data_IF_032452311813
#
_entry.id   IF_032452311813
#
_cell.length_a   1.000
_cell.length_b   1.000
_cell.length_c   1.000
_cell.angle_alpha   90.00
_cell.angle_beta   90.00
_cell.angle_gamma   90.00
#
_symmetry.space_group_name_H-M   'P 1'
#
loop_
_entity.id
_entity.type
_entity.pdbx_description
1 polymer ?
#
# COMPACT_ATOMS: atom_id res chain seq x y z
N UNK A 1 -19.65 -28.66 -2.06
CA UNK A 1 -19.23 -28.18 -3.31
C UNK A 1 -18.01 -27.11 -3.27
N UNK A 2 -16.91 -27.80 -3.13
CA UNK A 2 -15.62 -26.38 -3.08
C UNK A 2 -15.46 -25.64 -4.52
N UNK A 3 -15.31 -24.72 -3.78
CA UNK A 3 -15.82 -23.21 -4.36
C UNK A 3 -14.09 -22.78 -5.46
N UNK A 4 -14.77 -23.07 -6.36
CA UNK A 4 -13.70 -23.37 -8.15
C UNK A 4 -12.63 -22.02 -7.69
N UNK A 5 -11.66 -22.59 -8.06
CA UNK A 5 -9.86 -22.02 -8.10
C UNK A 5 -9.96 -20.51 -8.85
N UNK A 6 -10.86 -20.90 -9.80
CA UNK A 6 -10.79 -20.21 -11.01
C UNK A 6 -11.55 -18.30 -10.88
N UNK A 7 -12.18 -18.31 -9.62
CA UNK A 7 -12.63 -16.87 -9.59
C UNK A 7 -11.53 -16.24 -8.37
N UNK A 8 -10.41 -16.70 -7.92
CA UNK A 8 -9.15 -16.21 -7.39
C UNK A 8 -8.80 -15.22 -8.27
N UNK A 9 -8.10 -15.63 -9.63
CA UNK A 9 -7.38 -14.87 -10.38
C UNK A 9 -7.89 -13.48 -10.89
N UNK A 10 -9.52 -13.75 -11.10
CA UNK A 10 -10.27 -13.19 -12.09
C UNK A 10 -10.41 -11.87 -11.20
N UNK A 11 -10.84 -12.05 -9.35
CA UNK A 11 -10.59 -10.86 -8.55
C UNK A 11 -9.85 -9.82 -8.97
N UNK A 12 -8.81 -10.31 -9.23
CA UNK A 12 -7.53 -9.04 -8.45
C UNK A 12 -7.11 -8.45 -10.50
N UNK A 13 -7.37 -9.13 -11.06
CA UNK A 13 -7.01 -8.61 -12.29
C UNK A 13 -7.87 -7.91 -13.16
N UNK A 14 -9.06 -8.50 -12.82
CA UNK A 14 -10.24 -7.12 -13.05
C UNK A 14 -10.42 -5.93 -12.65
N UNK A 15 -9.61 -5.94 -11.28
CA UNK A 15 -9.65 -4.68 -10.54
C UNK A 15 -8.66 -3.89 -10.79
N UNK A 16 -7.49 -4.51 -11.19
CA UNK A 16 -6.05 -3.85 -11.71
C UNK A 16 -6.27 -3.58 -12.90
N UNK A 17 -7.03 -4.10 -14.43
CA UNK A 17 -7.51 -3.72 -15.35
C UNK A 17 -8.49 -2.31 -15.56
N UNK A 18 -9.70 -2.61 -14.60
CA UNK A 18 -10.66 -1.73 -14.53
C UNK A 18 -9.70 -0.27 -14.08
N UNK A 19 -9.20 -0.29 -12.95
CA UNK A 19 -8.29 0.80 -12.18
C UNK A 19 -7.67 1.60 -12.98
N UNK A 20 -6.35 0.69 -14.37
CA UNK A 20 -5.68 1.32 -15.11
C UNK A 20 -6.62 1.96 -16.00
N UNK A 21 -7.64 1.03 -16.75
CA UNK A 21 -8.88 2.07 -17.90
C UNK A 21 -9.57 3.16 -17.32
N UNK A 22 -9.39 3.00 -15.93
CA UNK A 22 -10.08 4.45 -15.25
C UNK A 22 -9.15 5.39 -15.40
N UNK A 23 -8.35 5.03 -14.67
CA UNK A 23 -7.13 6.07 -14.69
C UNK A 23 -6.42 6.76 -16.36
N UNK A 24 -6.85 5.80 -17.17
CA UNK A 24 -6.21 6.29 -19.00
C UNK A 24 -5.02 5.82 -18.47
N UNK A 25 -4.64 5.25 -18.19
CA UNK A 25 -2.90 4.92 -18.42
C UNK A 25 -2.64 3.13 -17.71
N UNK A 26 -2.10 2.37 -18.71
CA UNK A 26 -1.44 1.22 -17.90
C UNK A 26 -0.10 1.05 -17.70
N UNK A 27 0.64 2.19 -17.52
CA UNK A 27 2.11 2.32 -17.31
C UNK A 27 2.46 1.81 -15.76
N UNK A 28 1.38 2.09 -14.47
CA UNK A 28 1.58 1.75 -13.20
C UNK A 28 0.78 1.14 -12.80
N UNK A 29 0.86 -0.68 -12.42
CA UNK A 29 0.58 -1.80 -11.44
C UNK A 29 -0.65 -1.19 -10.53
N UNK A 30 -0.87 -2.17 -9.66
CA UNK A 30 -1.47 -1.90 -7.87
C UNK A 30 -0.35 -1.94 -7.10
N UNK A 31 0.06 -0.57 -6.38
CA UNK A 31 1.18 -0.88 -5.34
C UNK A 31 0.73 -2.03 -4.16
N UNK A 32 1.74 -2.10 -3.77
CA UNK A 32 1.82 -3.69 -2.75
C UNK A 32 0.62 -2.94 -1.53
N UNK A 33 0.51 -1.85 -1.79
CA UNK A 33 -0.67 -1.68 -0.84
C UNK A 33 -2.22 -1.43 -1.48
N UNK A 34 -1.64 -1.57 -2.72
CA UNK A 34 -3.19 -1.59 -3.37
C UNK A 34 -3.84 -2.82 -3.81
N UNK A 35 -2.87 -3.93 -3.53
CA UNK A 35 -2.94 -5.16 -3.32
C UNK A 35 -3.92 -5.34 -1.96
N UNK A 36 -3.20 -5.28 -1.18
CA UNK A 36 -3.19 -5.88 0.31
C UNK A 36 -4.79 -5.04 0.43
N UNK A 37 -5.13 -4.21 0.06
CA UNK A 37 -6.28 -3.27 0.37
C UNK A 37 -7.34 -4.42 -0.66
N UNK A 38 -6.90 -4.56 -2.05
CA UNK A 38 -7.73 -5.52 -2.43
C UNK A 38 -7.74 -7.08 -1.85
N UNK A 39 -7.04 -7.41 -1.29
CA UNK A 39 -6.88 -8.71 -0.43
C UNK A 39 -7.83 -8.91 0.52
N UNK A 40 -7.48 -7.30 1.38
CA UNK A 40 -9.03 -7.22 2.71
C UNK A 40 -10.04 -7.22 2.50
N UNK A 41 -10.77 -6.55 0.77
CA UNK A 41 -11.46 -6.78 0.36
C UNK A 41 -12.07 -7.76 0.05
N UNK A 42 -11.30 -8.63 -0.63
CA UNK A 42 -12.07 -10.28 -0.51
C UNK A 42 -11.92 -10.88 0.41
N UNK A 43 -11.29 -11.05 1.39
CA UNK A 43 -11.03 -11.18 2.46
C UNK A 43 -12.43 -11.05 3.48
N UNK A 44 -12.88 -9.40 3.26
CA UNK A 44 -13.92 -9.42 3.67
C UNK A 44 -15.47 -9.62 2.90
N UNK A 45 -15.23 -10.60 1.74
CA UNK A 45 -16.36 -10.85 0.98
C UNK A 45 -17.04 -9.60 0.40
N UNK A 46 -16.48 -8.52 -0.07
CA UNK A 46 -16.35 -7.62 -0.95
C UNK A 46 -17.14 -8.21 -2.36
N UNK A 47 -17.96 -7.98 -3.18
CA UNK A 47 -18.48 -8.59 -4.47
C UNK A 47 -17.49 -7.67 -5.57
N UNK A 48 -17.11 -8.68 -6.31
CA UNK A 48 -15.85 -8.04 -7.43
C UNK A 48 -17.02 -6.62 -8.27
N UNK A 49 -18.14 -6.68 -8.15
CA UNK A 49 -18.83 -5.71 -9.04
C UNK A 49 -18.95 -4.77 -8.03
N UNK A 50 -18.95 -4.41 -7.08
CA UNK A 50 -18.97 -3.38 -6.17
C UNK A 50 -17.25 -2.91 -6.22
N UNK A 51 -16.54 -3.69 -6.00
CA UNK A 51 -15.02 -3.25 -6.66
C UNK A 51 -15.19 -2.36 -7.55
N UNK A 52 -15.48 -2.62 -8.97
CA UNK A 52 -15.46 -2.12 -10.45
C UNK A 52 -16.63 -0.90 -10.38
N UNK A 53 -17.26 -1.13 -9.69
CA UNK A 53 -18.24 0.33 -9.58
C UNK A 53 -17.81 1.46 -8.91
N UNK A 54 -17.13 1.02 -7.56
CA UNK A 54 -16.35 2.08 -6.46
C UNK A 54 -15.34 2.77 -7.34
N UNK A 55 -14.68 2.04 -8.07
CA UNK A 55 -13.69 2.48 -8.63
C UNK A 55 -14.02 3.65 -9.97
N UNK A 56 -14.82 3.26 -10.22
CA UNK A 56 -15.85 3.87 -11.41
C UNK A 56 -16.32 5.42 -10.94
N UNK A 57 -16.89 4.87 -9.62
CA UNK A 57 -17.39 6.31 -9.12
C UNK A 57 -16.81 7.16 -8.79
N UNK A 58 -15.49 6.71 -7.42
CA UNK A 58 -14.60 7.48 -7.42
C UNK A 58 -13.52 8.35 -8.35
N UNK A 59 -13.61 7.83 -9.84
CA UNK A 59 -12.87 8.58 -10.83
C UNK A 59 -13.80 9.69 -11.35
N UNK A 60 -15.17 9.12 -11.74
CA UNK A 60 -16.35 10.27 -12.12
C UNK A 60 -16.36 11.45 -11.17
N UNK A 61 -16.29 11.03 -9.82
CA UNK A 61 -15.58 12.40 -8.50
C UNK A 61 -14.68 12.73 -9.01
N UNK A 62 -13.54 12.29 -8.93
CA UNK A 62 -12.27 12.54 -9.57
C UNK A 62 -12.58 13.95 -10.90
N UNK A 63 -13.12 13.21 -11.94
CA UNK A 63 -12.97 14.36 -12.80
C UNK A 63 -14.37 15.26 -13.44
N UNK A 64 -14.91 15.25 -12.29
CA UNK A 64 -15.92 16.59 -12.03
C UNK A 64 -15.29 17.90 -11.07
N UNK A 65 -14.28 17.23 -10.99
CA UNK A 65 -13.61 18.52 -10.49
C UNK A 65 -12.97 19.38 -11.21
N UNK A 66 -13.62 20.83 -10.60
CA UNK A 66 -12.73 22.20 -11.63
C UNK A 66 -11.37 22.38 -11.39
N UNK A 67 -10.41 21.66 -10.70
CA UNK A 67 -9.09 21.36 -10.54
C UNK A 67 -8.59 20.01 -10.64
N UNK A 68 -7.52 19.71 -11.80
CA UNK A 68 -7.05 17.93 -11.59
C UNK A 68 -5.86 18.22 -11.61
N UNK A 69 -5.17 18.84 -10.30
CA UNK A 69 -3.57 19.47 -10.48
C UNK A 69 -3.40 18.12 -9.69
N UNK A 70 -4.22 16.98 -8.92
CA UNK A 70 -3.78 15.61 -8.79
C UNK A 70 -4.12 14.23 -8.95
N UNK A 71 -3.13 13.56 -9.85
CA UNK A 71 -3.62 12.83 -10.36
C UNK A 71 -4.05 11.05 -9.33
N UNK A 72 -4.88 10.53 -10.07
CA UNK A 72 -5.46 9.06 -8.95
C UNK A 72 -3.74 7.90 -9.22
N UNK A 73 -3.70 7.86 -8.22
CA UNK A 73 -2.18 6.99 -8.69
C UNK A 73 -2.39 5.74 -7.61
N UNK A 74 -3.71 5.19 -6.67
CA UNK A 74 -3.48 4.45 -5.50
C UNK A 74 -4.97 4.14 -5.36
N UNK A 75 -5.52 2.40 -5.21
CA UNK A 75 -6.60 1.98 -4.87
C UNK A 75 -7.13 2.58 -3.22
N UNK A 76 -6.17 2.75 -2.74
CA UNK A 76 -6.57 3.76 -1.73
C UNK A 76 -7.55 4.73 -1.54
N UNK A 77 -7.53 5.73 -2.88
CA UNK A 77 -8.46 6.78 -3.23
C UNK A 77 -9.57 6.10 -3.61
N UNK A 78 -9.91 5.12 -3.73
CA UNK A 78 -11.23 4.33 -4.37
C UNK A 78 -12.12 3.64 -3.36
N UNK A 79 -11.21 3.54 -2.22
CA UNK A 79 -11.70 2.61 -1.07
C UNK A 79 -13.31 2.47 0.12
N UNK A 80 -13.01 4.05 -0.41
CA UNK A 80 -14.33 4.54 0.16
C UNK A 80 -15.36 4.53 -0.45
N UNK A 81 -15.63 4.63 -1.69
CA UNK A 81 -16.36 4.18 -2.71
C UNK A 81 -16.48 2.81 -3.27
N UNK A 82 -15.93 1.95 -3.45
CA UNK A 82 -16.10 0.68 -2.96
C UNK A 82 -16.52 -0.14 -1.89
N UNK A 83 -16.25 -0.07 -0.73
CA UNK A 83 -16.85 0.14 0.46
C UNK A 83 -18.58 0.34 0.56
N UNK A 84 -18.97 1.82 0.24
CA UNK A 84 -20.20 2.54 -0.17
C UNK A 84 -21.15 1.16 -1.18
N UNK A 85 -20.45 1.14 -2.44
CA UNK A 85 -20.81 0.48 -3.51
C UNK A 85 -21.28 -1.38 -2.88
N UNK A 86 -20.14 -1.83 -1.93
CA UNK A 86 -20.19 -3.38 -0.83
C UNK A 86 -21.48 -3.26 -0.16
N UNK A 87 -21.40 -1.88 0.81
CA UNK A 87 -22.71 -1.57 1.64
C UNK A 87 -24.19 -1.38 0.62
N UNK A 88 -23.85 -1.15 -0.22
CA UNK A 88 -25.40 -1.03 -0.98
C UNK A 88 -25.37 -2.07 -1.77
N UNK A 89 -24.97 -3.13 -1.96
CA UNK A 89 -25.07 -4.29 -3.07
C UNK A 89 -25.31 -5.43 -1.87
N UNK A 90 -25.17 -5.41 -0.59
CA UNK A 90 -25.35 -6.01 0.23
C UNK A 90 -27.02 -5.85 1.22
N UNK A 91 -27.10 -4.03 1.17
CA UNK A 91 -28.14 -3.88 1.58
C UNK A 91 -29.75 -3.44 0.32
N UNK A 92 -29.16 -3.47 -0.49
CA UNK A 92 -30.32 -3.05 -1.60
C UNK A 92 -30.75 -1.49 -1.79
N UNK A 93 -30.04 -0.34 -0.60
CA UNK A 93 -30.42 0.62 -0.55
C UNK A 93 -29.41 1.32 -0.54
N UNK A 94 -30.13 2.99 -0.54
CA UNK A 94 -28.95 4.06 -1.19
C UNK A 94 -27.99 3.97 0.13
N UNK A 95 -26.74 4.84 -0.50
CA UNK A 95 -25.83 5.34 0.65
C UNK A 95 -25.56 6.08 1.52
N UNK A 96 -25.07 5.30 2.73
CA UNK A 96 -25.44 6.59 3.92
C UNK A 96 -24.55 7.61 3.59
N UNK A 97 -24.60 8.50 4.66
CA UNK A 97 -23.90 9.93 4.78
C UNK A 97 -21.99 9.52 4.84
N UNK A 98 -20.93 10.20 4.48
CA UNK A 98 -19.65 10.07 4.84
C UNK A 98 -19.05 10.30 6.28
N UNK A 99 -19.61 9.00 6.83
CA UNK A 99 -18.65 8.72 8.39
C UNK A 99 -16.94 8.96 8.42
N UNK A 100 -16.79 9.78 8.85
CA UNK A 100 -15.51 9.66 9.40
C UNK A 100 -14.73 7.96 9.93
N UNK A 101 -13.84 7.43 9.16
CA UNK A 101 -13.71 6.72 9.42
C UNK A 101 -12.60 6.96 10.76
N UNK A 102 -13.34 6.51 12.04
CA UNK A 102 -12.51 6.81 13.23
C UNK A 102 -11.01 5.60 12.96
N UNK A 103 -9.87 5.97 13.16
CA UNK A 103 -8.16 5.38 13.31
C UNK A 103 -8.83 4.00 13.80
N UNK A 104 -8.26 3.04 13.61
CA UNK A 104 -8.08 1.68 14.00
C UNK A 104 -7.26 1.79 15.23
N UNK A 105 -6.26 2.57 15.59
CA UNK A 105 -5.43 3.17 16.72
C UNK A 105 -5.83 4.28 16.97
N UNK A 106 -5.39 4.01 18.19
CA UNK A 106 -4.99 5.90 19.08
C UNK A 106 -3.98 6.74 18.44
N UNK A 107 -4.12 7.54 19.44
CA UNK A 107 -2.73 8.52 18.70
C UNK A 107 -1.92 8.36 19.51
N UNK A 108 -2.13 7.32 21.03
CA UNK A 108 -1.05 7.02 21.72
C UNK A 108 -0.07 5.82 21.04
N UNK A 109 -0.69 5.28 20.36
CA UNK A 109 -0.09 4.28 19.45
C UNK A 109 0.40 4.51 18.50
N UNK A 110 -0.15 5.58 17.61
CA UNK A 110 0.73 6.33 16.00
C UNK A 110 2.10 6.98 17.24
N UNK A 111 2.05 7.38 18.17
CA UNK A 111 3.20 8.60 18.95
C UNK A 111 4.30 7.38 19.34
N UNK A 112 3.61 5.99 20.09
CA UNK A 112 4.32 4.67 19.84
C UNK A 112 5.39 4.63 19.04
N UNK A 113 4.92 4.34 18.17
CA UNK A 113 5.07 3.33 16.85
C UNK A 113 5.74 4.57 15.88
N UNK A 114 5.88 5.92 15.96
CA UNK A 114 6.82 6.80 15.69
C UNK A 114 8.40 6.92 15.92
N UNK A 115 7.77 6.80 17.63
CA UNK A 115 8.60 6.87 18.23
C UNK A 115 9.52 5.51 18.51
N UNK A 116 9.56 4.49 18.18
CA UNK A 116 10.18 3.24 18.05
C UNK A 116 10.88 3.03 16.87
N UNK A 117 10.46 3.52 15.71
CA UNK A 117 10.79 3.93 14.44
C UNK A 117 12.31 4.73 14.49
N UNK A 118 12.19 5.63 15.31
CA UNK A 118 13.40 6.69 15.43
C UNK A 118 14.15 6.18 16.11
N UNK A 119 14.01 5.54 17.68
CA UNK A 119 14.83 4.72 18.39
C UNK A 119 15.45 3.73 17.64
N UNK A 120 14.51 2.62 16.86
CA UNK A 120 15.56 2.02 15.99
C UNK A 120 16.44 2.75 14.50
N UNK A 121 16.06 3.71 14.38
CA UNK A 121 17.23 4.32 13.17
C UNK A 121 18.32 5.14 13.87
N UNK A 122 17.88 5.58 15.25
CA UNK A 122 18.52 6.45 15.98
C UNK A 122 20.28 5.28 15.94
N UNK A 123 19.54 4.15 16.49
CA UNK A 123 20.55 2.89 17.06
C UNK A 123 21.15 2.38 15.77
N UNK A 124 20.43 2.74 15.11
CA UNK A 124 21.50 2.23 13.54
C UNK A 124 22.47 2.73 13.23
N UNK A 125 22.06 4.59 12.94
CA UNK A 125 22.99 5.39 12.92
C UNK A 125 22.86 5.09 10.91
N UNK A 126 23.35 6.24 10.29
CA UNK A 126 23.12 6.38 9.12
C UNK A 126 22.03 7.20 8.62
N UNK A 127 20.66 7.11 9.07
CA UNK A 127 19.50 7.35 8.38
C UNK A 127 19.05 9.50 9.44
N UNK A 128 20.26 10.04 9.75
CA UNK A 128 20.04 11.47 10.49
C UNK A 128 18.65 11.98 9.84
N UNK A 129 18.37 11.96 8.72
CA UNK A 129 17.29 12.99 7.98
C UNK A 129 16.13 12.17 7.94
N UNK A 130 16.23 11.01 7.85
CA UNK A 130 14.76 10.13 7.95
C UNK A 130 14.28 10.03 9.51
N UNK A 131 15.68 9.86 10.38
CA UNK A 131 15.22 9.92 11.99
C UNK A 131 14.40 11.34 12.23
N UNK A 132 14.97 12.62 11.90
CA UNK A 132 14.86 13.89 11.78
C UNK A 132 13.47 14.10 11.71
N UNK A 133 13.06 13.52 10.75
CA UNK A 133 11.31 14.01 9.95
C UNK A 133 10.72 12.45 10.61
N UNK A 134 10.84 11.88 11.15
CA UNK A 134 9.69 11.18 12.60
C UNK A 134 10.39 11.57 13.45
N UNK A 135 10.91 12.35 14.47
CA UNK A 135 10.92 13.43 15.36
C UNK A 135 9.96 14.26 14.96
N UNK A 136 9.83 14.79 13.90
CA UNK A 136 9.01 16.27 13.51
C UNK A 136 7.41 15.44 13.76
N UNK A 137 7.56 14.25 12.64
CA UNK A 137 6.17 13.64 12.69
C UNK A 137 5.73 13.43 13.95
N UNK A 138 6.31 12.71 14.99
CA UNK A 138 5.67 12.46 16.35
C UNK A 138 5.90 13.55 17.27
N UNK A 139 6.38 14.78 17.44
CA UNK A 139 6.24 15.96 17.85
C UNK A 139 4.63 16.67 17.59
N UNK A 140 4.39 16.50 16.02
CA UNK A 140 3.05 16.76 15.53
C UNK A 140 1.92 15.97 15.32
N UNK A 141 2.36 14.84 15.78
CA UNK A 141 1.47 13.65 15.81
C UNK A 141 -0.23 14.19 15.96
N UNK A 142 -0.80 15.22 17.21
CA UNK A 142 -1.60 15.40 16.63
C UNK A 142 -2.77 15.74 15.90
N UNK A 143 -1.71 16.78 14.82
CA UNK A 143 -2.05 17.66 13.60
C UNK A 143 -2.20 16.99 12.58
N UNK A 144 -1.68 15.35 12.39
CA UNK A 144 -1.75 14.80 11.42
C UNK A 144 -2.88 13.39 11.73
N UNK A 145 -3.03 13.56 13.41
CA UNK A 145 -4.06 12.21 13.55
C UNK A 145 -5.83 12.45 12.56
N UNK A 146 -6.18 13.63 12.05
CA UNK A 146 -7.05 14.30 11.03
C UNK A 146 -6.91 13.97 9.93
N UNK A 147 -5.71 13.04 9.61
CA UNK A 147 -4.93 13.04 8.04
C UNK A 147 -3.85 12.03 7.98
N UNK A 148 -4.92 10.64 8.09
CA UNK A 148 -4.06 9.68 8.41
C UNK A 148 -3.60 9.43 6.84
N UNK A 149 -4.26 9.75 6.18
CA UNK A 149 -3.98 9.35 4.50
C UNK A 149 -2.05 9.98 3.86
N UNK A 150 -2.59 11.46 4.16
CA UNK A 150 -1.36 12.61 4.19
C UNK A 150 -0.38 12.00 4.84
N UNK A 151 -0.46 11.23 6.06
CA UNK A 151 0.49 10.92 6.95
C UNK A 151 0.87 9.91 6.35
N UNK A 152 0.66 8.94 6.07
CA UNK A 152 0.66 7.24 5.61
C UNK A 152 1.53 7.81 4.19
N UNK A 153 1.31 8.77 3.18
CA UNK A 153 2.38 9.23 1.97
C UNK A 153 3.49 9.36 2.49
N UNK A 154 3.18 10.62 3.58
CA UNK A 154 4.72 11.22 4.40
C UNK A 154 5.41 9.83 4.46
N UNK A 155 4.79 8.68 5.37
CA UNK A 155 5.98 7.71 6.18
C UNK A 155 6.33 6.66 5.01
N UNK A 156 5.32 6.43 4.10
CA UNK A 156 6.08 5.78 2.76
C UNK A 156 7.07 6.77 2.52
N UNK A 157 7.34 7.57 1.97
CA UNK A 157 8.56 8.67 1.36
C UNK A 157 9.57 8.25 1.99
N UNK A 158 9.58 7.97 3.30
CA UNK A 158 10.27 8.18 4.28
C UNK A 158 10.81 6.65 4.23
N UNK A 159 9.68 6.07 4.09
CA UNK A 159 10.42 4.45 4.01
C UNK A 159 11.16 4.40 3.03
N UNK A 160 10.47 4.89 1.70
CA UNK A 160 11.34 4.96 0.44
C UNK A 160 12.71 4.86 0.50
N UNK A 161 13.09 6.12 1.65
CA UNK A 161 13.99 6.97 1.62
C UNK A 161 15.46 6.69 1.77
N UNK A 162 15.01 5.66 3.44
CA UNK A 162 15.51 4.80 4.52
C UNK A 162 16.08 3.48 3.71
N UNK A 163 15.12 2.70 2.51
CA UNK A 163 15.74 1.87 1.82
C UNK A 163 16.34 2.27 0.92
N UNK A 164 16.66 3.61 -0.03
CA UNK A 164 17.86 4.10 -0.49
C UNK A 164 19.33 3.80 -0.10
N UNK A 165 18.79 4.39 1.62
CA UNK A 165 20.07 4.67 2.15
C UNK A 165 20.96 3.07 2.51
N UNK A 166 19.93 2.06 2.44
CA UNK A 166 20.22 0.92 3.22
C UNK A 166 20.82 0.25 2.15
N UNK A 167 20.06 0.10 0.56
CA UNK A 167 20.64 -0.62 -0.43
C UNK A 167 22.08 0.16 -0.97
N UNK A 168 22.47 1.40 -0.63
CA UNK A 168 23.78 1.95 -0.80
C UNK A 168 24.81 1.47 0.21
N UNK A 169 24.26 1.18 1.13
CA UNK A 169 25.07 1.16 2.35
C UNK A 169 25.74 -0.43 2.33
N UNK A 170 25.23 -1.44 1.49
CA UNK A 170 25.31 -2.73 1.65
C UNK A 170 26.17 -2.93 0.38
N UNK A 171 27.05 -3.88 0.50
CA UNK A 171 28.06 -4.68 -0.50
C UNK A 171 27.22 -5.32 -1.51
N UNK A 172 27.59 -4.92 -2.82
CA UNK A 172 27.64 -5.38 -3.89
C UNK A 172 27.62 -7.21 -4.28
N UNK A 173 28.19 -7.73 -3.11
CA UNK A 173 28.16 -9.17 -3.17
C UNK A 173 26.64 -9.81 -2.33
N UNK A 174 26.23 -8.98 -1.57
CA UNK A 174 25.20 -9.00 -0.95
C UNK A 174 23.96 -8.70 -1.58
N UNK A 175 24.13 -7.95 -2.51
CA UNK A 175 22.82 -7.37 -3.38
C UNK A 175 22.61 -8.82 -4.56
N UNK A 176 23.97 -8.80 -5.09
CA UNK A 176 23.82 -9.98 -5.37
C UNK A 176 23.30 -11.55 -5.46
N UNK A 177 23.64 -11.43 -4.17
CA UNK A 177 23.77 -12.69 -3.88
C UNK A 177 21.99 -12.84 -3.07
N UNK A 178 21.00 -11.82 -3.01
CA UNK A 178 19.75 -11.61 -2.50
C UNK A 178 19.29 -12.16 -4.07
N UNK A 179 19.25 -11.13 -5.41
CA UNK A 179 18.82 -11.44 -6.28
C UNK A 179 18.53 -12.97 -6.74
N UNK A 180 20.13 -12.98 -7.20
CA UNK A 180 19.90 -14.84 -7.05
C UNK A 180 19.38 -15.88 -6.24
N UNK A 181 19.25 -15.83 -5.01
CA UNK A 181 17.77 -16.31 -4.15
C UNK A 181 16.95 -16.64 -5.01
N UNK A 182 16.40 -15.02 -4.88
CA UNK A 182 15.08 -14.96 -5.60
C UNK A 182 14.93 -15.45 -6.40
N UNK A 183 15.42 -15.23 -7.87
CA UNK A 183 15.42 -15.96 -9.24
C UNK A 183 15.32 -17.36 -9.34
N UNK A 184 15.84 -18.10 -8.29
CA UNK A 184 16.28 -19.62 -7.92
C UNK A 184 14.66 -19.73 -7.09
N UNK A 185 14.42 -18.93 -6.07
CA UNK A 185 12.41 -19.43 -5.65
C UNK A 185 11.48 -18.55 -6.86
N UNK A 186 12.07 -18.09 -7.65
CA UNK A 186 10.51 -17.68 -8.94
C UNK A 186 10.81 -18.91 -10.11
N UNK A 187 11.86 -19.33 -10.39
CA UNK A 187 12.07 -20.37 -11.36
C UNK A 187 10.58 -21.51 -11.53
N UNK A 188 10.43 -21.98 -10.61
CA UNK A 188 9.18 -22.72 -10.79
C UNK A 188 7.53 -21.84 -10.95
N UNK A 189 7.88 -20.88 -10.55
CA UNK A 189 6.61 -19.57 -11.06
C UNK A 189 6.66 -18.45 -11.91
N UNK A 190 7.77 -18.60 -12.70
CA UNK A 190 7.84 -17.68 -13.43
C UNK A 190 6.73 -17.72 -14.49
N UNK A 191 6.70 -18.40 -15.15
CA UNK A 191 5.72 -18.95 -16.46
C UNK A 191 4.44 -18.44 -16.13
N UNK A 192 3.95 -18.29 -14.52
CA UNK A 192 2.35 -18.19 -14.28
C UNK A 192 2.09 -16.53 -14.25
N UNK A 193 3.03 -15.71 -14.65
CA UNK A 193 3.15 -14.18 -13.90
C UNK A 193 3.13 -13.65 -15.30
N UNK A 194 2.99 -12.49 -15.53
CA UNK A 194 3.18 -11.36 -16.62
C UNK A 194 5.09 -10.61 -15.32
N UNK A 195 5.24 -10.57 -17.10
CA UNK A 195 6.62 -9.33 -16.39
C UNK A 195 6.66 -8.17 -15.29
N UNK A 196 5.43 -7.78 -15.23
CA UNK A 196 5.06 -6.30 -14.19
C UNK A 196 4.76 -7.10 -13.19
N UNK A 197 4.06 -8.23 -12.47
CA UNK A 197 4.00 -9.01 -11.55
C UNK A 197 5.12 -9.46 -11.45
N UNK A 198 6.19 -9.61 -11.55
CA UNK A 198 7.06 -10.67 -10.97
C UNK A 198 8.29 -9.25 -11.17
N UNK A 199 8.34 -8.33 -11.74
CA UNK A 199 9.37 -6.87 -11.10
C UNK A 199 8.71 -6.55 -9.90
N UNK A 200 7.35 -6.46 -9.29
CA UNK A 200 6.64 -6.53 -8.45
C UNK A 200 7.19 -7.04 -7.79
N UNK A 201 6.92 -8.41 -7.26
CA UNK A 201 7.18 -9.36 -6.50
C UNK A 201 8.85 -9.24 -6.06
N UNK A 202 9.49 -9.05 -7.04
CA UNK A 202 11.22 -9.03 -7.31
C UNK A 202 11.43 -7.85 -5.91
N UNK A 203 11.07 -6.71 -6.26
CA UNK A 203 10.59 -5.84 -5.61
C UNK A 203 10.15 -5.85 -4.44
N UNK A 204 9.43 -6.21 -3.72
CA UNK A 204 8.70 -6.39 -2.59
C UNK A 204 9.96 -7.49 -2.21
N UNK A 205 10.08 -8.39 -2.36
CA UNK A 205 11.31 -9.01 -1.51
C UNK A 205 12.43 -9.21 -1.46
N UNK A 206 12.90 -8.02 -2.37
CA UNK A 206 13.98 -7.50 -2.25
C UNK A 206 14.12 -5.99 -1.18
N UNK A 207 12.67 -5.54 -1.03
CA UNK A 207 12.62 -4.77 -0.16
C UNK A 207 12.74 -5.12 1.66
N UNK A 208 12.07 -6.29 1.34
CA UNK A 208 11.59 -6.99 2.91
C UNK A 208 12.85 -7.41 3.11
N UNK A 209 13.71 -8.00 2.26
CA UNK A 209 15.12 -8.57 2.52
C UNK A 209 16.33 -7.78 3.36
N UNK A 210 15.76 -6.53 2.75
CA UNK A 210 16.91 -5.30 2.68
C UNK A 210 16.51 -4.93 4.33
N UNK A 211 15.27 -4.54 4.69
CA UNK A 211 15.05 -4.19 5.96
C UNK A 211 15.25 -4.97 6.90
N UNK A 212 14.82 -6.37 7.00
CA UNK A 212 14.56 -7.73 7.94
C UNK A 212 16.64 -7.62 7.73
N UNK A 213 17.36 -7.91 7.12
CA UNK A 213 18.64 -7.91 7.25
C UNK A 213 20.16 -6.72 7.75
N UNK A 214 19.26 -5.31 7.40
CA UNK A 214 19.34 -3.99 7.60
C UNK A 214 18.70 -4.06 9.45
N UNK A 215 17.72 -4.91 9.40
CA UNK A 215 16.91 -4.74 10.85
C UNK A 215 16.61 -3.18 11.31
N UNK A 216 15.87 -2.96 10.16
CA UNK A 216 15.11 -1.54 9.73
C UNK A 216 13.55 -1.60 10.21
N UNK A 217 12.86 -0.68 10.54
CA UNK A 217 11.64 -1.03 10.89
C UNK A 217 10.54 -0.66 9.52
N UNK A 218 9.65 -1.04 9.73
CA UNK A 218 8.71 -0.40 8.85
C UNK A 218 7.75 0.51 9.38
N UNK A 219 7.67 1.83 8.74
CA UNK A 219 7.67 3.13 9.18
C UNK A 219 6.03 3.66 8.77
N UNK A 220 5.45 2.89 7.61
CA UNK A 220 3.80 2.78 7.47
C UNK A 220 2.67 2.24 8.63
N UNK A 221 1.74 2.76 8.65
CA UNK A 221 0.51 2.98 9.81
C UNK A 221 0.09 1.04 9.84
N UNK A 222 0.47 0.13 8.22
CA UNK A 222 -0.09 -0.60 8.39
C UNK A 222 0.86 -1.43 9.52
N UNK A 223 1.86 -1.42 9.92
CA UNK A 223 2.44 -2.03 10.87
C UNK A 223 2.24 -1.57 12.56
N UNK A 224 1.81 -0.53 12.36
CA UNK A 224 1.21 0.02 14.19
C UNK A 224 0.83 -1.40 14.74
N UNK A 225 1.09 -1.71 15.83
CA UNK A 225 0.74 -2.98 16.60
C UNK A 225 0.26 -1.84 18.16
#
# INVERSE_FOLDING_TARGET
MEPEPFNYFNYYTEIEERFQQARGSGLFLLSPLDWALAEGWKESGVPLEAVLRGIDAAFEKWRSRKSRTQMVNSLAYCAQAVMQEAQAAASGAQPPAQRKVEAPFTLDELTAHLRRCRETLAARGGYGEVEAALARLEQEAPAHYDGLEELEQRLTALEDKMKAVARASQPEEKLFAARRDLELQLRPHRGKMSTDQLAMLERQYLDRRLLDEAGLPRLSLFYLR
#
